data_IF_308432501839
#
_entry.id   IF_308432501839
#
_cell.length_a   1.000
_cell.length_b   1.000
_cell.length_c   1.000
_cell.angle_alpha   90.00
_cell.angle_beta   90.00
_cell.angle_gamma   90.00
#
_symmetry.space_group_name_H-M   'P 1'
#
loop_
_entity.id
_entity.type
_entity.pdbx_description
1 polymer ?
#
# COMPACT_ATOMS: atom_id res chain seq x y z
N UNK A 1 14.87 -1.99 -3.91
CA UNK A 1 14.04 -1.79 -2.91
C UNK A 1 13.20 -1.27 -3.24
N UNK A 2 11.74 -0.92 -2.47
CA UNK A 2 10.77 0.30 -2.74
C UNK A 2 11.46 1.82 -2.18
N UNK A 3 11.16 2.40 -2.80
CA UNK A 3 11.68 4.33 -2.31
C UNK A 3 10.15 4.60 -1.66
N UNK A 4 10.81 5.79 -0.45
CA UNK A 4 9.54 6.76 -0.42
C UNK A 4 9.08 7.56 -1.48
N UNK A 5 7.52 7.44 -1.42
CA UNK A 5 6.68 8.01 -2.38
C UNK A 5 6.33 7.51 -3.34
N UNK A 6 7.02 6.09 -3.54
CA UNK A 6 6.66 4.92 -4.28
C UNK A 6 4.83 4.81 -4.60
N UNK A 7 4.25 4.27 -5.93
CA UNK A 7 2.68 3.92 -5.78
C UNK A 7 3.08 2.79 -6.30
N UNK A 8 2.57 1.63 -5.24
CA UNK A 8 2.34 0.05 -5.60
C UNK A 8 1.56 -0.36 -5.84
N UNK A 9 0.87 -1.24 -6.59
CA UNK A 9 0.16 -2.42 -6.70
C UNK A 9 -0.41 -3.76 -5.82
N UNK A 10 -0.49 -3.64 -4.93
CA UNK A 10 -1.13 -5.39 -4.35
C UNK A 10 -2.28 -5.22 -4.14
N UNK A 11 -2.30 -6.80 -3.88
CA UNK A 11 -3.41 -7.37 -3.63
C UNK A 11 -3.95 -7.67 -2.28
N UNK A 12 -5.08 -6.69 -1.59
CA UNK A 12 -5.69 -6.65 -0.76
C UNK A 12 -6.98 -7.64 -0.44
N UNK A 13 -7.13 -8.73 0.22
CA UNK A 13 -8.35 -9.86 0.45
C UNK A 13 -9.10 -8.65 0.78
N UNK A 14 -10.92 -9.23 0.64
CA UNK A 14 -11.35 -8.61 1.71
C UNK A 14 -11.81 -9.02 3.08
N UNK A 15 -12.34 -8.75 3.89
CA UNK A 15 -12.49 -9.00 5.49
C UNK A 15 -13.05 -10.89 5.41
N UNK A 16 -13.82 -10.94 4.06
CA UNK A 16 -14.58 -12.24 4.19
C UNK A 16 -13.95 -13.04 3.26
N UNK A 17 -12.38 -12.53 3.18
CA UNK A 17 -11.34 -13.99 2.22
C UNK A 17 -11.78 -13.95 1.08
N UNK A 18 -12.60 -13.79 0.14
CA UNK A 18 -13.47 -14.40 -0.70
C UNK A 18 -13.16 -14.37 -1.83
N UNK A 19 -12.68 -12.77 -2.48
CA UNK A 19 -11.75 -11.92 -3.36
C UNK A 19 -10.87 -11.09 -2.86
N UNK A 20 -9.46 -11.27 -3.35
CA UNK A 20 -8.79 -10.33 -3.65
C UNK A 20 -9.01 -9.13 -4.74
N UNK A 21 -8.72 -7.95 -4.35
CA UNK A 21 -8.61 -6.37 -5.03
C UNK A 21 -6.93 -5.86 -5.23
N UNK A 22 -7.01 -5.52 -6.62
CA UNK A 22 -5.80 -4.94 -6.46
C UNK A 22 -5.89 -3.37 -6.01
N UNK A 23 -4.82 -3.43 -5.01
CA UNK A 23 -5.42 -1.34 -4.37
C UNK A 23 -4.09 -0.78 -4.45
N UNK A 24 -3.81 0.23 -5.18
CA UNK A 24 -2.84 1.66 -5.28
C UNK A 24 -2.86 1.95 -3.49
N UNK A 25 -0.98 1.64 -3.02
CA UNK A 25 -0.90 2.25 -1.83
C UNK A 25 0.19 3.09 -1.97
N UNK A 26 0.56 3.84 -1.23
CA UNK A 26 1.78 4.87 -1.09
C UNK A 26 2.85 4.31 -0.24
N UNK A 27 4.12 4.17 -0.60
CA UNK A 27 5.29 4.23 0.66
C UNK A 27 5.42 5.08 0.95
N UNK A 28 5.37 4.71 2.44
CA UNK A 28 5.74 5.82 3.57
C UNK A 28 6.84 5.78 4.01
N UNK A 29 7.14 4.68 4.58
CA UNK A 29 8.65 4.04 5.36
C UNK A 29 9.84 4.61 4.21
N UNK A 30 11.48 5.24 4.90
CA UNK A 30 12.11 5.63 4.44
C UNK A 30 13.09 4.81 3.70
N UNK A 31 14.22 5.12 2.42
CA UNK A 31 14.94 4.29 1.88
C UNK A 31 15.58 3.43 2.36
N UNK A 32 16.50 3.77 3.65
CA UNK A 32 17.12 3.20 4.43
C UNK A 32 15.96 1.83 5.28
N UNK A 33 15.16 1.91 6.17
CA UNK A 33 13.89 1.16 6.59
C UNK A 33 13.68 0.40 5.24
N UNK A 34 13.29 0.82 3.84
CA UNK A 34 13.03 -0.25 3.17
C UNK A 34 14.04 -1.13 2.19
N UNK A 35 15.49 -0.97 3.29
CA UNK A 35 16.32 -1.23 2.47
C UNK A 35 16.80 -2.50 3.40
N UNK A 36 16.69 -2.11 4.29
CA UNK A 36 17.65 -3.63 5.27
C UNK A 36 16.02 -4.32 5.66
N UNK A 37 15.32 -3.94 5.56
CA UNK A 37 13.86 -4.95 6.27
C UNK A 37 12.95 -5.69 4.63
N UNK A 38 12.22 -6.36 5.26
CA UNK A 38 10.90 -7.07 4.37
C UNK A 38 10.07 -6.25 4.19
N UNK A 39 9.84 -5.71 5.51
CA UNK A 39 8.64 -5.10 5.36
C UNK A 39 8.53 -3.44 4.85
N UNK A 40 7.03 -3.24 4.69
CA UNK A 40 6.89 -2.18 4.21
C UNK A 40 5.94 -1.27 4.94
N UNK A 41 6.00 0.01 5.14
CA UNK A 41 5.18 0.91 6.19
C UNK A 41 4.58 2.02 4.81
N UNK A 42 2.95 1.37 4.38
CA UNK A 42 2.13 2.01 3.14
C UNK A 42 0.90 2.60 3.62
N UNK A 43 0.13 3.43 2.84
CA UNK A 43 -0.67 4.12 3.30
C UNK A 43 -1.54 3.63 2.07
N UNK A 44 -3.15 3.37 2.23
CA UNK A 44 -4.17 2.88 1.01
C UNK A 44 -4.55 4.00 0.50
N UNK A 45 -4.38 3.77 -1.01
CA UNK A 45 -4.93 5.08 -2.18
C UNK A 45 -6.23 4.36 -2.38
N UNK A 46 -7.48 5.70 -2.21
CA UNK A 46 -8.82 5.17 -2.50
C UNK A 46 -9.14 6.65 -3.38
N UNK A 47 -10.41 6.27 -4.52
CA UNK A 47 -11.02 7.03 -5.09
C UNK A 47 -12.71 7.81 -4.46
N UNK A 48 -12.60 6.96 -3.49
CA UNK A 48 -13.80 7.23 -2.72
C UNK A 48 -13.92 8.77 -1.98
N UNK A 49 -13.57 9.66 -2.77
CA UNK A 49 -14.32 11.07 -2.00
C UNK A 49 -15.31 10.95 -1.43
N UNK A 50 -14.99 11.67 0.24
CA UNK A 50 -16.04 11.64 0.67
C UNK A 50 -17.19 12.30 0.35
N UNK A 51 -18.66 11.69 0.11
CA UNK A 51 -19.34 12.60 -0.46
C UNK A 51 -19.82 12.99 1.09
N UNK A 52 -19.79 14.67 1.49
CA UNK A 52 -20.56 15.03 2.41
C UNK A 52 -22.04 15.24 2.73
#
# INVERSE_FOLDING_TARGET
MYKQGDILLIPIPFSNLSITKQRPVLVLSNDNYNQFTKDLLVAAITSQLVSA
#
